data_IF_610316379398
#
_entry.id   IF_610316379398
#
_cell.length_a   1.000
_cell.length_b   1.000
_cell.length_c   1.000
_cell.angle_alpha   90.00
_cell.angle_beta   90.00
_cell.angle_gamma   90.00
#
_symmetry.space_group_name_H-M   'P 1'
#
loop_
_entity.id
_entity.type
_entity.pdbx_description
1 polymer ?
#
# COMPACT_ATOMS: atom_id res chain seq x y z
N UNK A 1 8.03 -14.52 -7.54
CA UNK A 1 7.70 -14.66 -8.34
C UNK A 1 7.31 -13.15 -8.47
N UNK A 2 7.46 -12.48 -9.30
CA UNK A 2 7.31 -11.53 -10.02
C UNK A 2 6.13 -11.24 -10.11
N UNK A 3 5.59 -10.12 -9.61
CA UNK A 3 3.89 -9.65 -9.88
C UNK A 3 3.90 -8.75 -10.07
N UNK A 4 3.07 -8.20 -11.21
CA UNK A 4 3.15 -7.07 -12.69
C UNK A 4 2.15 -6.29 -11.95
N UNK A 5 1.30 -6.43 -10.94
CA UNK A 5 0.28 -5.70 -10.08
C UNK A 5 1.93 -4.42 -8.98
N UNK A 6 2.60 -5.52 -8.30
CA UNK A 6 3.31 -4.51 -7.49
C UNK A 6 4.62 -3.63 -8.04
N UNK A 7 5.26 -4.01 -9.43
CA UNK A 7 6.06 -4.19 -9.89
C UNK A 7 6.62 -2.28 -9.97
N UNK A 8 5.53 -2.15 -10.26
CA UNK A 8 5.85 -0.60 -10.49
C UNK A 8 6.03 0.29 -9.59
N UNK A 9 7.34 1.21 -9.60
CA UNK A 9 7.86 1.70 -8.45
C UNK A 9 7.17 2.00 -7.79
N UNK A 10 5.88 2.78 -8.49
CA UNK A 10 4.87 3.99 -7.53
C UNK A 10 4.43 3.22 -6.55
N UNK A 11 3.78 1.86 -7.44
CA UNK A 11 2.68 1.07 -6.38
C UNK A 11 4.02 -0.31 -5.37
N UNK A 12 4.90 -0.14 -5.99
CA UNK A 12 6.52 -1.06 -4.98
C UNK A 12 6.43 -0.38 -3.60
N UNK A 13 6.73 1.39 -3.96
CA UNK A 13 6.94 1.64 -2.87
C UNK A 13 5.30 1.97 -1.60
N UNK A 14 4.53 2.17 -2.13
CA UNK A 14 3.20 1.92 -1.42
C UNK A 14 3.41 0.61 -0.94
N UNK A 15 3.41 -0.52 -0.90
CA UNK A 15 3.31 -1.39 -0.55
C UNK A 15 4.72 -1.38 0.29
N UNK A 16 6.11 -0.90 0.22
CA UNK A 16 7.18 -1.02 1.26
C UNK A 16 6.40 -0.18 2.33
N UNK A 17 6.08 0.51 2.06
CA UNK A 17 5.71 1.61 3.19
C UNK A 17 4.55 0.98 3.68
N UNK A 18 3.70 0.76 3.43
CA UNK A 18 2.22 0.05 4.25
C UNK A 18 3.09 -1.30 5.41
N UNK A 19 3.86 -2.21 4.72
CA UNK A 19 4.47 -3.14 5.10
C UNK A 19 5.73 -2.74 6.14
N UNK A 20 5.99 -1.33 6.44
CA UNK A 20 7.29 -1.19 7.24
C UNK A 20 6.38 -0.66 8.67
N UNK A 21 5.25 -0.35 8.96
CA UNK A 21 5.01 -0.05 9.56
C UNK A 21 3.84 -1.01 10.31
N UNK A 22 3.70 -1.98 9.69
CA UNK A 22 2.82 -3.60 9.86
C UNK A 22 1.69 -3.16 9.47
N UNK A 23 1.08 -1.92 8.96
CA UNK A 23 -0.30 -1.70 7.85
C UNK A 23 -1.01 -2.81 7.34
N UNK A 24 -1.05 -3.94 7.89
CA UNK A 24 -1.87 -5.52 7.22
C UNK A 24 -2.85 -5.15 8.18
N UNK A 25 -3.98 -5.33 7.15
CA UNK A 25 -5.98 -6.07 7.65
C UNK A 25 -5.42 -6.93 8.56
N UNK A 26 -6.10 -6.22 9.98
CA UNK A 26 -6.60 -6.94 10.62
C UNK A 26 -5.25 -6.85 12.30
N UNK A 27 -4.27 -6.08 11.17
CA UNK A 27 -3.41 -5.98 12.59
C UNK A 27 -3.40 -4.10 12.75
N UNK A 28 -2.74 -3.22 11.97
CA UNK A 28 -2.81 -2.15 11.85
C UNK A 28 -3.08 -1.42 10.76
N UNK A 29 -2.94 -0.22 10.54
CA UNK A 29 -3.13 0.84 9.12
C UNK A 29 -3.17 1.81 9.19
N UNK A 30 -2.39 2.31 8.36
CA UNK A 30 -1.90 4.13 7.78
C UNK A 30 -2.32 4.74 7.58
N UNK A 31 -2.77 6.43 7.64
CA UNK A 31 -3.54 7.08 7.14
C UNK A 31 -3.08 7.40 5.49
N UNK A 32 -3.91 7.45 5.01
CA UNK A 32 -3.86 8.35 3.45
C UNK A 32 -2.72 9.46 3.62
N UNK A 33 -2.85 10.29 4.76
CA UNK A 33 -2.27 11.32 4.56
C UNK A 33 -0.43 11.46 4.69
N UNK A 34 -0.64 10.14 5.63
CA UNK A 34 0.56 9.91 6.43
C UNK A 34 1.66 8.50 5.42
N UNK A 35 0.83 8.13 4.46
CA UNK A 35 1.36 7.34 3.32
C UNK A 35 1.98 8.11 2.11
N UNK A 36 0.84 9.04 1.60
CA UNK A 36 1.06 10.08 0.67
C UNK A 36 2.37 11.42 1.60
N UNK A 37 2.63 11.59 2.50
CA UNK A 37 3.85 12.18 3.04
C UNK A 37 5.32 11.22 2.82
N UNK A 38 5.12 9.90 2.73
CA UNK A 38 5.70 8.87 3.85
C UNK A 38 6.33 8.47 1.73
N UNK A 39 5.76 8.19 0.56
CA UNK A 39 5.79 8.21 -0.64
C UNK A 39 6.01 9.14 -1.46
N UNK A 40 6.06 10.53 -0.72
CA UNK A 40 5.81 11.96 -1.62
C UNK A 40 5.56 12.55 -2.46
N UNK A 41 4.12 11.47 -2.90
CA UNK A 41 3.76 11.71 -4.17
C UNK A 41 1.99 12.67 -3.59
N UNK A 42 1.63 13.33 -4.91
CA UNK A 42 0.19 13.90 -4.95
C UNK A 42 -0.73 12.73 -3.99
N UNK A 43 -1.97 13.38 -3.85
CA UNK A 43 -3.19 13.00 -3.56
C UNK A 43 -3.81 11.97 -4.84
N UNK A 44 -3.65 13.22 -5.67
CA UNK A 44 -3.88 11.69 -7.04
C UNK A 44 -3.49 11.13 -7.35
N UNK A 45 -2.19 11.04 -7.41
CA UNK A 45 -1.02 10.23 -7.70
C UNK A 45 -0.95 8.89 -6.75
N UNK A 46 -1.20 9.02 -5.33
CA UNK A 46 -1.12 7.86 -4.23
C UNK A 46 -2.90 7.00 -4.70
N UNK A 47 -3.93 7.99 -5.15
CA UNK A 47 -5.06 7.52 -5.01
C UNK A 47 -5.14 6.85 -6.48
N UNK A 48 -4.62 6.56 -7.35
CA UNK A 48 -4.52 5.68 -8.41
C UNK A 48 -3.39 4.14 -8.04
N UNK A 49 -2.49 4.64 -7.43
CA UNK A 49 -1.63 3.63 -6.83
C UNK A 49 -2.90 2.58 -6.10
N UNK A 50 -3.01 3.11 -5.61
CA UNK A 50 -4.58 2.37 -4.28
C UNK A 50 -5.56 1.81 -5.03
N UNK A 51 -6.10 2.55 -5.86
CA UNK A 51 -7.16 2.12 -6.51
C UNK A 51 -6.31 0.40 -7.54
N UNK A 52 -5.43 0.93 -7.99
CA UNK A 52 -4.56 -0.35 -8.86
C UNK A 52 -4.75 -1.46 -8.09
N UNK A 53 -3.89 -1.51 -6.23
CA UNK A 53 -3.44 -2.37 -5.56
C UNK A 53 -4.99 -3.33 -5.11
N UNK A 54 -5.98 -2.06 -4.88
CA UNK A 54 -7.35 -2.53 -4.52
C UNK A 54 -7.94 -3.64 -5.52
N UNK A 55 -8.01 -3.23 -6.55
CA UNK A 55 -8.73 -4.57 -8.28
C UNK A 55 -7.99 -5.36 -7.85
N UNK A 56 -6.73 -5.67 -7.23
CA UNK A 56 -6.01 -6.43 -7.31
C UNK A 56 -6.47 -7.40 -6.32
N UNK A 57 -7.36 -6.66 -5.20
CA UNK A 57 -7.23 -7.16 -3.78
C UNK A 57 -6.16 -7.02 -2.96
N UNK A 58 -5.23 -6.54 -3.45
CA UNK A 58 -3.86 -6.56 -2.27
C UNK A 58 -3.98 -5.19 -1.25
N UNK A 59 -5.02 -4.18 -1.25
CA UNK A 59 -5.06 -3.17 -0.24
C UNK A 59 -6.95 -2.94 -0.12
N UNK A 60 -6.49 -2.24 1.06
CA UNK A 60 -8.14 -1.82 1.59
C UNK A 60 -7.88 -0.57 1.62
N UNK A 61 -9.09 0.44 2.00
CA UNK A 61 -8.94 1.53 2.23
C UNK A 61 -10.26 1.89 2.62
N UNK A 62 -10.74 2.39 4.09
CA UNK A 62 -11.57 2.46 5.09
C UNK A 62 -11.73 4.24 5.21
N UNK A 63 -12.84 4.40 5.66
CA UNK A 63 -12.94 5.75 5.91
C UNK A 63 -13.08 5.92 7.22
N UNK A 64 -13.37 6.70 8.10
CA UNK A 64 -13.67 6.96 9.68
C UNK A 64 -14.02 8.16 9.63
N UNK A 65 -14.72 8.69 10.26
CA UNK A 65 -15.78 9.78 9.67
C UNK A 65 -15.97 10.38 11.47
N UNK A 66 -15.23 11.60 11.85
CA UNK A 66 -15.52 12.63 12.60
C UNK A 66 -16.59 13.45 13.05
N UNK A 67 -16.26 14.11 13.99
CA UNK A 67 -17.73 14.97 14.01
C UNK A 67 -17.69 16.65 13.11
N UNK A 68 -16.76 16.33 12.26
CA UNK A 68 -16.80 17.27 11.21
C UNK A 68 -15.88 16.69 10.08
N UNK A 69 -16.05 17.56 8.94
CA UNK A 69 -15.09 16.78 7.62
C UNK A 69 -13.58 16.91 7.58
N UNK A 70 -13.27 17.91 8.60
CA UNK A 70 -11.97 17.87 8.85
C UNK A 70 -11.51 16.39 9.88
N UNK A 71 -11.92 16.03 10.72
CA UNK A 71 -11.79 14.73 11.70
C UNK A 71 -11.83 13.49 10.52
N UNK A 72 -12.54 13.41 9.46
CA UNK A 72 -12.37 12.28 8.71
C UNK A 72 -10.83 11.80 8.07
N UNK A 73 -11.12 10.84 8.27
CA UNK A 73 -9.88 9.93 7.85
C UNK A 73 -9.51 9.17 6.88
N UNK A 74 -8.79 8.82 5.91
CA UNK A 74 -8.74 7.47 5.23
C UNK A 74 -8.33 6.31 5.23
N UNK A 75 -8.38 5.70 5.90
CA UNK A 75 -7.20 4.33 6.24
C UNK A 75 -6.42 3.96 5.61
N UNK A 76 -5.56 2.77 5.28
CA UNK A 76 -4.93 2.40 4.09
C UNK A 76 -4.28 1.28 4.73
N UNK A 77 -4.44 0.03 4.21
CA UNK A 77 -3.73 -0.78 4.61
C UNK A 77 -3.51 -2.45 3.49
N UNK A 78 -2.88 -3.24 3.66
CA UNK A 78 -2.28 -3.88 2.86
C UNK A 78 -3.19 -5.38 3.36
N UNK A 79 -3.96 -5.80 1.95
CA UNK A 79 -4.95 -7.49 2.78
C UNK A 79 -3.65 -8.59 3.07
N UNK A 80 -3.69 -9.77 3.47
CA UNK A 80 -2.99 -10.88 3.42
C UNK A 80 -2.51 -11.02 2.84
N UNK A 81 -3.23 -10.99 0.93
CA UNK A 81 -2.92 -11.69 0.10
C UNK A 81 -1.37 -10.20 -0.58
N UNK A 82 -2.13 -8.55 -0.31
CA UNK A 82 -1.21 -8.17 -0.45
C UNK A 82 -0.04 -8.14 0.07
N UNK A 83 0.20 -8.66 1.34
CA UNK A 83 1.31 -8.58 1.65
C UNK A 83 2.19 -10.03 1.35
N UNK A 84 1.44 -11.05 1.05
CA UNK A 84 2.26 -12.31 0.28
C UNK A 84 2.85 -11.64 -0.84
N UNK A 85 2.10 -10.97 -1.94
CA UNK A 85 2.48 -10.72 -2.86
C UNK A 85 3.33 -10.02 -3.13
N UNK A 86 3.45 -8.73 -1.56
CA UNK A 86 5.07 -7.79 -2.00
C UNK A 86 5.90 -8.74 -1.48
N UNK A 87 5.97 -9.72 -0.44
CA UNK A 87 7.15 -10.30 0.05
C UNK A 87 7.87 -11.26 -0.88
N UNK A 88 6.75 -12.09 -1.74
CA UNK A 88 7.58 -12.94 -3.31
C UNK A 88 8.08 -12.11 -3.87
N UNK A 89 7.57 -10.93 -4.07
CA UNK A 89 8.05 -9.30 -5.43
C UNK A 89 9.14 -9.47 -4.84
N UNK A 90 9.80 -9.26 -3.74
CA UNK A 90 10.53 -8.51 -3.18
C UNK A 90 11.55 -10.24 -3.33
N UNK A 91 11.37 -11.27 -3.00
CA UNK A 91 11.66 -12.41 -3.11
C UNK A 91 12.68 -12.42 -4.58
N UNK A 92 12.23 -11.94 -5.50
CA UNK A 92 12.28 -12.48 -6.74
C UNK A 92 13.21 -11.74 -7.38
N UNK A 93 13.08 -10.21 -6.52
CA UNK A 93 13.61 -9.17 -7.12
C UNK A 93 15.56 -9.52 -6.35
N UNK A 94 15.64 -9.72 -5.10
CA UNK A 94 16.38 -10.07 -4.88
C UNK A 94 17.58 -11.06 -5.46
N UNK A 95 16.81 -12.41 -5.85
CA UNK A 95 17.30 -13.63 -6.81
C UNK A 95 17.88 -13.04 -7.99
N UNK A 96 17.53 -11.82 -8.69
CA UNK A 96 17.83 -11.37 -9.65
C UNK A 96 19.06 -10.55 -9.30
N UNK A 97 18.60 -9.50 -8.39
CA UNK A 97 19.66 -8.75 -7.89
C UNK A 97 21.22 -9.67 -7.68
N UNK A 98 21.02 -10.78 -6.79
CA UNK A 98 22.13 -12.28 -6.42
C UNK A 98 22.58 -12.84 -7.74
N UNK A 99 21.35 -12.93 -8.81
CA UNK A 99 22.20 -13.98 -9.64
C UNK A 99 23.66 -13.77 -10.83
#
# INVERSE_FOLDING_TARGET
MLDPVVHPLGRLRVCAALRSVGAVQGRAQMSFAKLRETVEVSDSALSKQLTALERAGYARRRRSYGLTRSEDVVWVALTPAGLAAFESHLAALREIAEA
#
